data_IF_512050378353
#
_entry.id   IF_512050378353
#
_cell.length_a   1.000
_cell.length_b   1.000
_cell.length_c   1.000
_cell.angle_alpha   90.00
_cell.angle_beta   90.00
_cell.angle_gamma   90.00
#
_symmetry.space_group_name_H-M   'P 1'
#
loop_
_entity.id
_entity.type
_entity.pdbx_description
1 polymer ?
#
# COMPACT_ATOMS: atom_id res chain seq x y z
N UNK A 1 -5.89 -28.39 9.90
CA UNK A 1 -4.94 -26.91 10.47
C UNK A 1 -5.44 -25.79 9.94
N UNK A 2 -6.24 -24.77 10.22
CA UNK A 2 -6.25 -23.56 9.47
C UNK A 2 -4.87 -22.70 9.37
N UNK A 3 -4.69 -22.36 7.69
CA UNK A 3 -4.16 -21.86 6.88
C UNK A 3 -3.44 -20.66 8.03
N UNK A 4 -2.46 -19.84 7.52
CA UNK A 4 -1.93 -18.70 7.86
C UNK A 4 -1.41 -17.64 7.13
N UNK A 5 -1.50 -16.68 7.17
CA UNK A 5 -0.89 -15.94 5.99
C UNK A 5 0.28 -14.51 7.02
N UNK A 6 1.47 -14.63 6.70
CA UNK A 6 2.19 -13.71 7.30
C UNK A 6 2.21 -12.35 6.50
N UNK A 7 1.96 -11.28 7.25
CA UNK A 7 1.71 -10.33 6.54
C UNK A 7 2.45 -8.88 7.02
N UNK A 8 3.13 -8.02 6.44
CA UNK A 8 3.96 -7.30 6.66
C UNK A 8 3.77 -5.68 5.85
N UNK A 9 3.57 -4.50 6.64
CA UNK A 9 3.65 -3.42 6.26
C UNK A 9 4.53 -2.50 6.75
N UNK A 10 5.77 -2.21 5.63
CA UNK A 10 6.84 -1.49 5.58
C UNK A 10 6.24 0.05 5.91
N UNK A 11 6.56 0.58 7.19
CA UNK A 11 6.22 2.52 7.09
C UNK A 11 7.92 3.07 6.54
N UNK A 12 7.83 3.17 5.29
CA UNK A 12 9.01 4.11 5.02
C UNK A 12 9.14 5.43 5.18
N UNK A 13 10.22 6.02 5.33
CA UNK A 13 10.02 7.13 5.89
C UNK A 13 10.11 8.49 4.26
N UNK A 14 9.53 9.64 4.69
CA UNK A 14 9.08 10.54 3.61
C UNK A 14 10.35 10.99 2.97
N UNK A 15 10.84 10.53 1.68
CA UNK A 15 12.13 10.95 1.39
C UNK A 15 11.46 11.70 -0.54
N UNK A 16 11.57 12.97 -0.75
CA UNK A 16 11.38 13.28 -1.81
C UNK A 16 12.60 12.61 -2.87
N UNK A 17 12.43 11.61 -3.93
CA UNK A 17 13.10 12.25 -5.07
C UNK A 17 14.06 11.03 -4.58
N UNK A 18 13.66 10.03 -4.17
CA UNK A 18 15.07 8.74 -3.38
C UNK A 18 15.00 7.53 -3.61
N UNK A 19 14.19 7.10 -4.79
CA UNK A 19 13.96 5.68 -5.21
C UNK A 19 14.96 4.65 -4.61
N UNK A 20 16.21 4.88 -4.79
CA UNK A 20 17.32 3.93 -4.71
C UNK A 20 17.42 3.75 -3.25
N UNK A 21 17.16 4.90 -2.53
CA UNK A 21 17.26 4.60 -0.95
C UNK A 21 16.06 4.29 -0.59
N UNK A 22 15.18 4.31 -1.25
CA UNK A 22 13.96 4.01 -0.24
C UNK A 22 13.68 2.33 -0.73
N UNK A 23 14.01 1.66 -1.54
CA UNK A 23 14.32 0.36 -2.13
C UNK A 23 15.32 0.06 -1.13
N UNK A 24 16.61 0.20 -1.13
CA UNK A 24 17.49 -0.52 -0.41
C UNK A 24 16.95 -0.40 1.08
N UNK A 25 15.93 1.09 1.76
CA UNK A 25 16.12 0.52 3.26
C UNK A 25 14.65 -0.41 3.36
N UNK A 26 13.64 -0.20 2.24
CA UNK A 26 12.28 -1.41 2.43
C UNK A 26 13.30 -2.99 2.45
N UNK A 27 14.44 -3.03 1.51
CA UNK A 27 15.18 -4.43 1.25
C UNK A 27 15.79 -4.83 2.64
N UNK A 28 16.60 -3.81 3.66
CA UNK A 28 16.98 -3.99 4.84
C UNK A 28 16.01 -4.21 6.12
N UNK A 29 14.72 -3.34 5.48
CA UNK A 29 13.93 -3.79 6.73
C UNK A 29 13.04 -5.27 6.43
N UNK A 30 13.14 -5.53 5.27
CA UNK A 30 12.70 -7.27 4.63
C UNK A 30 13.73 -8.02 5.36
N UNK A 31 15.02 -8.00 5.45
CA UNK A 31 16.21 -8.41 6.30
C UNK A 31 16.49 -8.86 7.61
N UNK A 32 15.90 -8.10 8.07
CA UNK A 32 15.98 -7.64 9.97
C UNK A 32 15.03 -8.44 10.21
N UNK A 33 13.96 -8.77 9.47
CA UNK A 33 12.84 -9.27 10.36
C UNK A 33 12.28 -10.53 9.78
N UNK A 34 11.82 -11.30 10.19
CA UNK A 34 11.09 -13.00 10.22
C UNK A 34 10.73 -12.79 8.71
N UNK A 35 10.26 -14.27 7.54
CA UNK A 35 9.78 -14.37 6.96
C UNK A 35 8.52 -14.00 6.78
N UNK A 36 8.37 -13.48 5.88
CA UNK A 36 6.78 -12.82 5.61
C UNK A 36 6.01 -13.56 3.96
N UNK A 37 5.03 -13.84 4.26
CA UNK A 37 3.96 -14.13 2.86
C UNK A 37 3.85 -13.11 1.64
N UNK A 38 3.95 -11.66 2.84
CA UNK A 38 3.22 -10.83 1.62
C UNK A 38 3.52 -9.66 2.47
N UNK A 39 3.91 -8.73 1.70
CA UNK A 39 4.56 -6.57 1.92
C UNK A 39 4.33 -6.30 1.31
N UNK A 40 3.40 -5.14 2.00
CA UNK A 40 2.90 -3.80 1.97
C UNK A 40 3.59 -2.60 1.88
N UNK A 41 3.71 -2.04 0.99
CA UNK A 41 4.87 -0.68 0.66
C UNK A 41 3.67 0.52 0.46
N UNK A 42 3.83 1.62 1.33
CA UNK A 42 2.94 3.00 1.64
C UNK A 42 2.68 3.46 0.30
N UNK A 43 1.96 4.05 -0.60
CA UNK A 43 1.55 5.21 -1.15
C UNK A 43 2.84 6.47 -1.81
N UNK A 44 3.17 6.00 -2.95
CA UNK A 44 4.18 7.16 -3.46
C UNK A 44 5.67 6.81 -2.62
N UNK A 45 5.68 6.03 -1.64
CA UNK A 45 6.95 5.78 -0.91
C UNK A 45 8.17 6.09 -1.57
N UNK A 46 8.30 5.29 -2.60
CA UNK A 46 9.73 5.53 -3.65
C UNK A 46 9.91 6.57 -3.71
N UNK A 47 8.79 7.14 -4.50
CA UNK A 47 8.89 8.76 -5.03
C UNK A 47 8.86 9.74 -3.99
N UNK A 48 8.33 9.61 -2.89
CA UNK A 48 7.80 10.38 -2.05
C UNK A 48 6.54 11.35 -2.95
N UNK A 49 5.94 11.62 -1.80
CA UNK A 49 4.56 11.99 -2.07
C UNK A 49 4.26 13.83 -2.70
N UNK A 50 5.16 14.49 -1.50
CA UNK A 50 5.28 16.46 -1.19
C UNK A 50 6.82 16.34 -1.84
N UNK A 51 6.83 17.07 -2.73
CA UNK A 51 8.23 17.75 -2.84
C UNK A 51 8.89 18.94 -1.62
N UNK A 52 9.98 19.01 -1.53
CA UNK A 52 10.34 20.13 -0.54
C UNK A 52 9.91 21.14 -0.72
N UNK A 53 9.53 21.72 -2.04
CA UNK A 53 9.38 23.00 -2.65
C UNK A 53 7.83 23.34 -2.21
N UNK A 54 6.40 21.54 -1.93
CA UNK A 54 5.61 22.00 -1.55
C UNK A 54 4.51 21.46 -2.37
N UNK A 55 5.01 21.01 -3.61
CA UNK A 55 3.86 20.42 -4.81
C UNK A 55 3.87 19.52 -4.63
N UNK A 56 2.56 18.92 -5.19
CA UNK A 56 2.53 16.88 -5.23
C UNK A 56 2.49 16.36 -6.67
N UNK A 57 3.05 17.40 -7.90
CA UNK A 57 3.99 16.52 -8.91
C UNK A 57 4.81 15.26 -8.93
N UNK A 58 4.01 14.51 -9.25
CA UNK A 58 5.04 13.10 -9.71
C UNK A 58 5.46 12.30 -10.94
N UNK A 59 4.85 13.49 -12.03
CA UNK A 59 5.25 13.08 -13.42
C UNK A 59 6.16 12.92 -13.57
N UNK A 60 7.71 13.68 -12.87
CA UNK A 60 9.00 13.19 -12.99
C UNK A 60 9.14 11.75 -13.18
N UNK A 61 9.07 10.76 -12.28
CA UNK A 61 8.68 9.83 -11.61
C UNK A 61 8.33 8.60 -12.69
N UNK A 62 7.22 9.24 -13.37
CA UNK A 62 6.34 8.45 -14.16
C UNK A 62 6.86 7.14 -14.87
N UNK A 63 7.14 5.94 -14.92
CA UNK A 63 7.40 5.03 -15.85
C UNK A 63 6.08 3.88 -16.15
N UNK A 64 6.88 3.54 -17.43
CA UNK A 64 6.12 2.08 -18.06
C UNK A 64 6.17 1.22 -16.93
N UNK A 65 4.78 0.26 -17.12
CA UNK A 65 4.35 -0.63 -15.88
C UNK A 65 5.20 -1.65 -15.84
N UNK A 66 6.26 -2.06 -16.45
CA UNK A 66 6.92 -2.57 -16.79
C UNK A 66 8.57 -2.03 -16.40
N UNK A 67 8.51 -0.99 -15.81
CA UNK A 67 9.66 -0.28 -15.88
C UNK A 67 10.81 -0.59 -14.33
N UNK A 68 11.69 0.41 -14.17
CA UNK A 68 12.54 -0.03 -13.28
C UNK A 68 12.10 -0.40 -11.81
N UNK A 69 10.84 0.36 -11.66
CA UNK A 69 10.24 0.20 -10.21
C UNK A 69 9.46 -1.38 -10.17
N UNK A 70 8.61 -1.82 -11.14
CA UNK A 70 8.71 -3.58 -11.73
C UNK A 70 9.69 -4.29 -11.30
N UNK A 71 10.91 -3.68 -12.03
CA UNK A 71 11.75 -4.66 -11.84
C UNK A 71 12.26 -5.20 -10.67
N UNK A 72 12.29 -3.74 -9.54
CA UNK A 72 12.96 -3.81 -8.04
C UNK A 72 12.10 -4.60 -7.36
N UNK A 73 10.91 -4.92 -7.69
CA UNK A 73 9.63 -5.25 -7.01
C UNK A 73 9.39 -6.81 -7.46
N UNK A 74 9.96 -7.07 -8.39
CA UNK A 74 9.97 -8.60 -8.74
C UNK A 74 11.74 -9.46 -8.13
N UNK A 75 12.23 -8.50 -7.88
CA UNK A 75 13.52 -8.82 -7.33
C UNK A 75 13.16 -8.94 -5.97
N UNK A 76 12.67 -7.76 -5.46
CA UNK A 76 12.47 -8.15 -3.79
C UNK A 76 11.20 -9.53 -3.67
N UNK A 77 10.30 -9.81 -4.30
CA UNK A 77 9.30 -11.02 -4.24
C UNK A 77 10.55 -12.21 -4.42
N UNK A 78 11.35 -12.62 -5.79
CA UNK A 78 11.97 -13.50 -5.67
C UNK A 78 12.93 -13.87 -4.48
N UNK A 79 13.61 -12.37 -4.27
CA UNK A 79 14.54 -12.68 -3.21
C UNK A 79 14.03 -13.25 -1.55
N UNK A 80 12.70 -12.26 -1.48
CA UNK A 80 12.44 -12.63 -0.01
C UNK A 80 11.31 -13.93 0.07
N UNK A 81 11.01 -14.82 -1.25
CA UNK A 81 9.84 -15.40 -1.50
C UNK A 81 8.32 -14.90 -1.11
N UNK A 82 8.02 -14.07 -1.33
CA UNK A 82 6.71 -13.45 -1.16
C UNK A 82 5.72 -12.29 -1.82
N UNK A 83 4.64 -12.57 -1.72
CA UNK A 83 3.96 -11.18 -2.36
C UNK A 83 4.47 -9.50 -2.26
N UNK A 84 5.05 -8.67 -3.32
CA UNK A 84 5.26 -7.64 -2.73
C UNK A 84 4.02 -6.72 -3.78
N UNK A 85 3.96 -6.23 -2.61
CA UNK A 85 2.69 -4.95 -3.12
C UNK A 85 3.18 -3.52 -2.90
N UNK A 86 3.15 -2.69 -3.96
CA UNK A 86 4.09 -1.65 -3.71
C UNK A 86 3.45 -0.43 -4.48
N UNK A 87 3.86 0.96 -4.49
CA UNK A 87 3.47 1.86 -5.19
C UNK A 87 4.31 2.09 -6.84
N UNK A 88 3.72 2.68 -7.81
CA UNK A 88 4.25 2.95 -9.11
C UNK A 88 3.16 4.31 -9.51
N UNK A 89 4.24 5.23 -9.83
CA UNK A 89 3.86 6.20 -10.69
C UNK A 89 3.96 5.72 -11.80
N UNK A 90 2.58 5.50 -13.05
CA UNK A 90 2.99 4.57 -14.24
C UNK A 90 2.92 5.93 -14.99
N UNK A 91 2.89 5.28 -15.99
CA UNK A 91 2.94 5.99 -17.41
C UNK A 91 2.41 5.16 -18.69
N UNK A 92 1.09 5.75 -19.14
CA UNK A 92 0.34 5.17 -20.07
C UNK A 92 -0.05 6.05 -20.99
N UNK A 93 0.71 6.13 -21.88
CA UNK A 93 0.72 7.18 -23.00
C UNK A 93 0.93 8.58 -22.64
N UNK A 94 0.04 9.73 -22.86
CA UNK A 94 0.30 11.14 -22.13
C UNK A 94 -0.47 10.92 -20.59
N UNK A 95 -1.21 9.87 -19.99
CA UNK A 95 -1.57 9.77 -18.72
C UNK A 95 -0.54 9.08 -18.04
N UNK A 96 -0.68 9.98 -16.53
CA UNK A 96 0.37 9.72 -15.31
C UNK A 96 -1.14 9.22 -14.58
N UNK A 97 -0.56 7.50 -13.46
CA UNK A 97 -1.37 7.29 -12.79
C UNK A 97 -0.94 6.67 -11.46
N UNK A 98 -1.52 7.32 -10.50
CA UNK A 98 -0.82 6.61 -9.34
C UNK A 98 -1.41 4.84 -8.78
N UNK A 99 -0.48 4.77 -8.72
CA UNK A 99 -0.64 2.55 -9.33
C UNK A 99 -0.42 2.08 -7.76
N UNK A 100 -1.00 1.01 -7.52
CA UNK A 100 -0.45 -0.29 -6.77
C UNK A 100 -0.45 -1.80 -7.45
N UNK A 101 0.78 -2.05 -7.33
CA UNK A 101 1.27 -2.85 -8.38
C UNK A 101 1.51 -4.17 -7.17
N UNK A 102 1.33 -5.51 -7.70
CA UNK A 102 1.82 -6.51 -6.70
C UNK A 102 2.13 -7.99 -7.67
N UNK A 103 3.17 -7.76 -7.19
CA UNK A 103 4.45 -8.96 -7.96
C UNK A 103 5.05 -10.38 -6.86
N UNK A 104 3.90 -11.66 -7.68
CA UNK A 104 4.51 -12.92 -7.17
C UNK A 104 6.15 -13.00 -7.33
N UNK A 105 6.91 -14.20 -6.23
CA UNK A 105 7.87 -14.46 -6.12
C UNK A 105 8.70 -15.16 -7.91
N UNK A 106 7.96 -15.74 -8.32
CA UNK A 106 8.27 -15.96 -9.77
C UNK A 106 8.32 -14.88 -10.73
N UNK A 107 8.05 -13.29 -10.22
CA UNK A 107 7.96 -12.21 -11.02
C UNK A 107 6.94 -12.02 -11.50
N UNK A 108 5.83 -12.60 -11.22
CA UNK A 108 4.66 -12.50 -12.80
C UNK A 108 3.66 -11.25 -12.07
N UNK A 109 3.23 -10.49 -12.44
CA UNK A 109 1.56 -9.26 -11.61
C UNK A 109 0.99 -10.28 -10.98
N UNK A 110 0.54 -10.31 -9.89
CA UNK A 110 -0.79 -10.51 -9.23
C UNK A 110 -2.35 -9.76 -9.58
N UNK A 111 -2.07 -8.50 -9.11
CA UNK A 111 -2.60 -7.05 -9.48
C UNK A 111 -2.32 -6.08 -10.08
N UNK A 112 -2.91 -5.53 -10.44
CA UNK A 112 -2.41 -3.82 -11.08
C UNK A 112 -3.77 -3.00 -10.50
N UNK A 113 -3.46 -2.19 -9.51
CA UNK A 113 -4.57 -1.15 -9.48
C UNK A 113 -4.40 0.53 -9.78
N UNK A 114 -5.32 1.03 -10.28
CA UNK A 114 -4.89 2.52 -10.44
C UNK A 114 -5.83 3.08 -9.80
N UNK A 115 -5.59 4.40 -9.01
CA UNK A 115 -6.21 4.76 -7.57
C UNK A 115 -7.29 5.72 -8.71
N UNK A 116 -8.42 5.46 -8.43
CA UNK A 116 -9.94 6.02 -8.69
C UNK A 116 -10.18 7.22 -8.24
N UNK A 117 -9.57 8.03 -7.43
CA UNK A 117 -10.00 9.01 -6.75
C UNK A 117 -8.90 9.76 -6.41
N UNK A 118 -7.87 10.30 -7.16
CA UNK A 118 -6.80 11.26 -7.17
C UNK A 118 -6.99 12.13 -5.62
N UNK A 119 -6.67 12.35 -4.60
CA UNK A 119 -6.57 13.30 -3.87
C UNK A 119 -6.19 14.72 -4.35
N UNK A 120 -6.96 15.90 -4.00
CA UNK A 120 -7.27 17.19 -4.68
C UNK A 120 -5.92 17.50 -5.45
N UNK A 121 -4.81 17.54 -4.64
CA UNK A 121 -3.46 18.03 -4.67
C UNK A 121 -2.60 17.59 -5.71
N UNK A 122 -3.23 16.04 -6.27
CA UNK A 122 -2.62 15.13 -7.29
C UNK A 122 -3.14 15.56 -8.92
N UNK A 123 -3.13 16.51 -9.48
CA UNK A 123 -4.20 16.98 -10.50
C UNK A 123 -2.96 16.49 -11.53
N UNK A 124 -1.60 15.78 -11.45
CA UNK A 124 -1.26 15.36 -12.53
C UNK A 124 -1.54 13.79 -12.73
N UNK A 125 -2.83 12.93 -12.00
CA UNK A 125 -2.80 11.58 -11.55
C UNK A 125 -4.44 11.13 -12.64
N UNK A 126 -4.35 10.85 -13.43
CA UNK A 126 -5.79 10.69 -14.35
C UNK A 126 -6.48 9.33 -13.26
N UNK A 127 -7.41 9.50 -13.22
CA UNK A 127 -8.40 8.96 -12.37
C UNK A 127 -8.08 7.65 -12.97
N UNK A 128 -8.02 6.33 -12.53
CA UNK A 128 -8.30 4.77 -12.47
C UNK A 128 -10.10 4.54 -13.04
N UNK A 129 -9.66 3.65 -13.81
CA UNK A 129 -11.75 3.37 -14.39
C UNK A 129 -12.27 2.46 -13.37
N UNK A 130 -11.57 1.55 -12.90
CA UNK A 130 -12.44 0.75 -11.50
C UNK A 130 -11.66 0.52 -10.47
N UNK A 131 -12.77 -0.33 -9.77
CA UNK A 131 -12.15 -0.66 -8.13
C UNK A 131 -11.05 -1.26 -8.36
N UNK A 132 -10.41 -1.94 -7.43
CA UNK A 132 -9.43 -2.70 -7.07
C UNK A 132 -10.22 -4.14 -7.44
N UNK A 133 -9.47 -4.95 -7.83
CA UNK A 133 -9.68 -6.01 -8.45
C UNK A 133 -9.16 -7.76 -7.58
N UNK A 134 -9.87 -8.20 -6.83
CA UNK A 134 -10.40 -9.05 -5.86
C UNK A 134 -8.65 -10.10 -6.69
N UNK A 135 -8.07 -10.32 -6.13
CA UNK A 135 -6.72 -11.19 -5.94
C UNK A 135 -6.54 -12.43 -4.91
N UNK A 136 -6.20 -13.81 -5.40
CA UNK A 136 -6.26 -14.56 -4.75
C UNK A 136 -4.36 -14.88 -4.75
N UNK A 137 -4.10 -14.99 -3.07
CA UNK A 137 -2.67 -15.24 -2.87
C UNK A 137 -2.70 -16.12 -2.04
N UNK A 138 -2.19 -17.37 -1.60
CA UNK A 138 -1.41 -18.23 -0.76
C UNK A 138 -2.86 -18.65 -0.16
N UNK A 139 -4.16 -18.40 -0.33
CA UNK A 139 -5.56 -18.89 -0.05
C UNK A 139 -6.29 -17.13 0.58
N UNK A 140 -5.73 -16.29 0.70
CA UNK A 140 -6.54 -15.05 1.02
C UNK A 140 -7.11 -13.95 -0.28
N UNK A 141 -7.91 -13.53 -0.27
CA UNK A 141 -8.69 -12.50 -1.36
C UNK A 141 -8.34 -11.39 -0.35
N UNK A 142 -7.54 -10.85 -1.89
CA UNK A 142 -6.98 -9.69 -1.77
C UNK A 142 -7.96 -8.37 -2.48
N UNK A 143 -7.68 -7.62 -1.53
CA UNK A 143 -8.34 -6.18 -2.00
C UNK A 143 -7.46 -5.03 -2.21
N UNK A 144 -7.24 -4.35 -3.65
CA UNK A 144 -6.12 -3.24 -3.15
C UNK A 144 -7.01 -2.10 -3.61
N UNK A 145 -6.53 -1.06 -2.63
CA UNK A 145 -6.93 0.57 -2.51
C UNK A 145 -5.68 1.51 -1.91
N UNK A 146 -5.73 2.54 -2.99
CA UNK A 146 -4.92 3.76 -2.37
C UNK A 146 -5.71 4.50 -1.52
N UNK A 147 -5.24 4.93 -0.30
CA UNK A 147 -5.49 6.62 0.16
C UNK A 147 -6.97 7.09 0.11
N UNK A 148 -7.10 7.65 -0.74
CA UNK A 148 -8.43 8.34 -0.46
C UNK A 148 -9.51 7.71 -1.24
N UNK A 149 -8.99 6.44 -1.57
CA UNK A 149 -9.91 5.76 -2.30
C UNK A 149 -10.86 5.40 -1.43
N UNK A 150 -10.20 5.20 0.23
CA UNK A 150 -10.63 4.95 1.16
C UNK A 150 -12.13 5.33 1.63
N UNK A 151 -12.68 6.72 1.16
CA UNK A 151 -13.94 7.34 1.48
C UNK A 151 -15.12 6.59 0.70
N UNK A 152 -14.75 5.77 -0.84
CA UNK A 152 -15.59 6.02 -1.41
C UNK A 152 -15.40 4.19 -1.82
N UNK A 153 -14.96 3.10 -1.03
CA UNK A 153 -14.81 1.88 -0.99
C UNK A 153 -16.33 1.53 -1.08
N UNK A 154 -16.98 1.55 0.23
CA UNK A 154 -18.35 1.19 0.96
C UNK A 154 -19.73 1.76 -0.70
N UNK A 155 -19.67 2.53 -1.02
CA UNK A 155 -20.35 3.04 -2.33
C UNK A 155 -20.04 2.34 -3.51
N UNK A 156 -18.96 1.76 -3.85
CA UNK A 156 -18.42 2.09 -5.41
C UNK A 156 -17.79 -0.24 -5.34
N UNK A 157 -17.38 -0.64 -4.24
CA UNK A 157 -17.11 -1.81 -4.04
C UNK A 157 -17.57 -2.44 -2.99
N UNK A 158 -18.40 -2.69 -2.38
CA UNK A 158 -18.94 -3.26 -1.22
C UNK A 158 -19.35 -4.80 -1.75
N UNK A 159 -19.49 -5.24 -2.50
CA UNK A 159 -19.58 -6.63 -3.19
C UNK A 159 -18.33 -6.87 -3.25
N UNK A 160 -16.90 -6.36 -3.44
CA UNK A 160 -15.36 -6.57 -3.15
C UNK A 160 -15.17 -6.56 -1.70
N UNK A 161 -15.71 -5.83 -1.19
CA UNK A 161 -15.16 -5.39 0.16
C UNK A 161 -15.76 -7.06 0.78
N UNK A 162 -17.26 -7.15 1.09
CA UNK A 162 -17.58 -8.74 1.19
C UNK A 162 -17.04 -9.83 0.68
N UNK A 163 -16.31 -9.77 -0.30
CA UNK A 163 -15.76 -11.28 -0.76
C UNK A 163 -14.07 -10.99 -0.22
N UNK A 164 -13.97 -9.54 0.36
CA UNK A 164 -12.72 -9.68 0.26
C UNK A 164 -12.04 -10.63 2.02
N UNK A 165 -10.83 -10.77 2.32
CA UNK A 165 -10.44 -11.79 3.13
C UNK A 165 -9.09 -10.40 3.87
N UNK A 166 -8.78 -9.81 2.94
CA UNK A 166 -7.52 -8.74 3.36
C UNK A 166 -7.82 -7.59 2.53
N UNK A 167 -8.13 -6.45 2.94
CA UNK A 167 -7.63 -5.13 2.27
C UNK A 167 -6.24 -4.67 2.65
N UNK A 168 -5.81 -4.86 1.31
CA UNK A 168 -4.59 -4.05 1.27
C UNK A 168 -4.38 -2.48 1.33
N UNK A 169 -4.55 -1.96 2.25
CA UNK A 169 -4.41 -0.20 1.95
C UNK A 169 -3.49 0.40 2.20
N UNK A 170 -2.66 0.42 1.12
CA UNK A 170 -1.71 1.67 0.82
C UNK A 170 -1.59 3.39 0.63
N UNK A 171 -1.35 3.95 1.45
CA UNK A 171 -1.78 5.51 2.17
C UNK A 171 -0.40 6.07 2.20
N UNK A 172 -0.65 7.43 1.99
CA UNK A 172 0.40 8.98 2.48
C UNK A 172 -0.70 9.49 2.68
N UNK A 173 -1.30 9.41 4.46
CA UNK A 173 -2.30 10.35 4.71
C UNK A 173 -1.99 11.00 5.33
N UNK A 174 -2.94 12.13 5.12
CA UNK A 174 -2.35 14.03 5.37
C UNK A 174 -3.99 14.57 6.53
N UNK A 175 -3.62 13.90 7.44
CA UNK A 175 -4.51 14.62 7.97
C UNK A 175 -4.22 14.55 10.28
N UNK A 176 -4.77 15.78 10.46
CA UNK A 176 -4.08 16.30 12.09
C UNK A 176 -4.85 15.17 13.11
N UNK A 177 -6.39 15.04 12.44
CA UNK A 177 -6.94 13.94 13.26
C UNK A 177 -6.60 12.15 12.56
N UNK A 178 -6.60 11.64 13.63
CA UNK A 178 -6.79 10.07 13.44
C UNK A 178 -7.82 9.43 13.14
N UNK A 179 -8.00 10.12 11.69
CA UNK A 179 -9.46 9.44 10.60
C UNK A 179 -9.11 8.73 9.64
N UNK A 180 -8.05 8.17 9.73
CA UNK A 180 -8.03 6.94 9.10
C UNK A 180 -8.38 5.77 10.09
N UNK A 181 -8.04 5.36 10.88
CA UNK A 181 -8.05 4.09 12.01
C UNK A 181 -9.83 4.22 12.01
N UNK A 182 -10.33 4.60 12.86
CA UNK A 182 -11.91 4.66 12.71
C UNK A 182 -12.71 4.97 11.31
N UNK A 183 -11.79 5.10 10.10
CA UNK A 183 -12.79 4.72 8.62
C UNK A 183 -12.36 3.42 8.24
N UNK A 184 -10.51 3.02 8.31
CA UNK A 184 -10.33 1.46 8.24
C UNK A 184 -11.44 0.36 9.39
N UNK A 185 -11.50 0.43 10.52
CA UNK A 185 -12.10 -0.33 11.26
C UNK A 185 -13.84 -0.07 11.23
N UNK A 186 -14.12 0.75 10.74
CA UNK A 186 -15.68 0.71 10.31
C UNK A 186 -15.40 -0.28 8.75
N UNK A 187 -14.74 -0.11 7.98
CA UNK A 187 -14.90 -0.86 6.41
C UNK A 187 -14.18 -2.57 7.09
N UNK A 188 -13.25 -2.65 8.12
CA UNK A 188 -12.95 -4.27 8.44
C UNK A 188 -14.24 -4.58 9.55
N UNK A 189 -14.65 -4.05 10.49
CA UNK A 189 -16.36 -4.58 11.31
C UNK A 189 -17.30 -4.54 10.41
N UNK A 190 -17.73 -3.69 9.48
CA UNK A 190 -18.91 -3.99 8.85
C UNK A 190 -18.47 -4.95 7.29
N UNK A 191 -17.61 -5.21 6.76
CA UNK A 191 -17.43 -5.79 5.95
C UNK A 191 -16.94 -7.48 6.50
N UNK A 192 -16.30 -7.38 7.68
CA UNK A 192 -15.52 -8.81 8.07
C UNK A 192 -14.51 -9.01 7.55
N UNK A 193 -13.87 -8.34 7.01
CA UNK A 193 -12.15 -8.29 6.45
C UNK A 193 -11.22 -7.63 7.12
N UNK A 194 -10.06 -8.34 7.55
CA UNK A 194 -9.02 -7.64 7.45
C UNK A 194 -8.06 -6.30 6.99
N UNK A 195 -7.75 -5.72 7.50
CA UNK A 195 -6.93 -4.45 7.01
C UNK A 195 -5.08 -4.90 7.52
N UNK A 196 -4.54 -4.85 6.15
CA UNK A 196 -3.00 -4.19 6.51
C UNK A 196 -3.08 -3.00 5.95
N UNK A 197 -3.15 -2.09 6.38
CA UNK A 197 -2.52 -0.34 5.85
C UNK A 197 -1.18 -0.03 5.87
N UNK A 198 -0.21 0.18 4.90
CA UNK A 198 1.41 0.62 4.85
C UNK A 198 1.08 2.08 5.00
N UNK A 199 1.51 2.84 5.75
CA UNK A 199 1.26 4.41 5.84
C UNK A 199 3.28 4.78 5.71
N UNK A 200 3.22 5.89 4.94
CA UNK A 200 4.53 6.76 5.28
C UNK A 200 4.84 7.18 6.64
N UNK A 201 6.25 6.87 7.27
CA UNK A 201 6.73 7.40 8.31
C UNK A 201 7.23 8.87 8.38
N UNK A 202 7.84 9.00 9.33
CA UNK A 202 8.36 10.40 9.60
C UNK A 202 9.86 10.70 8.83
N UNK A 203 9.85 11.94 8.10
CA UNK A 203 10.35 12.42 7.02
C UNK A 203 10.86 13.53 6.88
N UNK A 204 11.35 14.23 5.44
CA UNK A 204 10.86 15.19 5.23
C UNK A 204 10.43 15.20 3.64
N UNK A 205 9.44 16.22 3.37
CA UNK A 205 8.91 17.08 4.83
C UNK A 205 7.79 16.72 5.79
N UNK A 206 7.90 17.03 6.61
CA UNK A 206 6.80 16.76 7.66
C UNK A 206 5.76 17.06 7.69
N UNK A 207 4.96 16.16 7.78
CA UNK A 207 3.53 16.26 7.49
C UNK A 207 2.58 15.56 8.54
N UNK A 208 0.77 16.12 9.05
CA UNK A 208 0.68 15.35 9.90
C UNK A 208 0.06 14.25 9.12
N UNK A 209 -0.24 12.93 10.06
CA UNK A 209 -0.95 11.89 9.45
C UNK A 209 0.54 11.18 9.06
N UNK A 210 1.53 11.61 8.71
CA UNK A 210 2.61 10.72 8.98
C UNK A 210 2.83 9.31 10.33
N UNK A 211 3.18 8.09 9.97
CA UNK A 211 3.20 7.20 10.87
C UNK A 211 1.72 6.28 10.84
N UNK A 212 1.85 5.55 11.93
CA UNK A 212 0.62 4.80 12.04
C UNK A 212 0.11 3.79 11.22
N UNK A 213 1.36 3.17 10.19
CA UNK A 213 0.87 2.16 9.48
C UNK A 213 0.14 0.93 10.53
N UNK A 214 -1.13 -0.14 10.23
CA UNK A 214 -1.61 -0.79 11.03
C UNK A 214 -2.15 -2.06 10.26
N UNK A 215 -2.29 -3.06 11.40
CA UNK A 215 -3.11 -4.10 11.11
C UNK A 215 -4.62 -4.45 12.22
N UNK A 216 -5.69 -4.56 11.02
CA UNK A 216 -7.08 -4.88 11.87
C UNK A 216 -7.77 -5.91 11.83
N UNK A 217 -8.37 -6.85 12.31
CA UNK A 217 -8.93 -7.98 12.36
C UNK A 217 -10.37 -8.03 11.90
N UNK A 218 -10.53 -9.10 11.41
CA UNK A 218 -11.84 -8.45 10.93
C UNK A 218 -13.29 -7.79 11.33
N UNK A 219 -12.80 -8.04 12.70
CA UNK A 219 -13.82 -7.60 13.63
C UNK A 219 -13.85 -6.14 13.50
N UNK A 220 -12.65 -5.34 13.06
CA UNK A 220 -11.93 -4.00 13.14
C UNK A 220 -11.20 -3.40 14.14
N UNK A 221 -11.14 -4.86 15.18
CA UNK A 221 -10.11 -4.48 16.14
C UNK A 221 -8.50 -3.74 15.83
N UNK A 222 -7.58 -3.45 16.85
CA UNK A 222 -6.70 -2.91 16.49
C UNK A 222 -5.80 -4.14 16.78
N UNK A 223 -4.97 -4.98 16.16
CA UNK A 223 -4.20 -6.01 16.74
C UNK A 223 -2.77 -5.57 16.87
N UNK A 224 -2.28 -4.51 15.73
CA UNK A 224 -1.23 -3.83 15.59
C UNK A 224 -0.42 -2.42 14.90
N UNK A 225 0.19 -1.51 15.33
CA UNK A 225 0.55 -0.49 15.46
C UNK A 225 1.81 0.51 15.73
N UNK A 226 2.04 0.93 14.20
CA UNK A 226 3.31 1.59 14.45
C UNK A 226 3.18 2.83 15.15
N UNK A 227 4.11 3.51 15.70
CA UNK A 227 4.56 4.79 15.86
C UNK A 227 4.57 5.77 14.55
N UNK A 228 5.29 6.60 15.35
CA UNK A 228 5.78 7.87 13.87
C UNK A 228 6.88 7.25 12.86
N UNK A 229 7.62 6.52 13.33
CA UNK A 229 8.72 6.14 13.23
C UNK A 229 9.16 5.33 12.05
N UNK A 230 10.04 5.44 11.01
CA UNK A 230 10.11 4.24 9.97
C UNK A 230 10.15 2.93 10.89
N UNK A 231 9.92 1.92 10.02
CA UNK A 231 9.67 0.92 10.47
C UNK A 231 8.59 -0.03 9.46
N UNK A 232 9.05 -1.36 10.26
CA UNK A 232 8.18 -2.62 9.49
C UNK A 232 7.37 -3.05 10.86
N UNK A 233 6.02 -3.43 10.40
CA UNK A 233 4.91 -3.93 11.29
C UNK A 233 4.73 -5.46 10.71
N UNK A 234 4.92 -6.68 11.53
CA UNK A 234 4.31 -7.98 11.09
C UNK A 234 3.04 -8.46 12.01
N UNK A 235 2.16 -9.38 11.02
CA UNK A 235 0.81 -9.75 11.51
C UNK A 235 0.52 -11.12 10.87
N UNK A 236 -0.14 -11.94 11.56
CA UNK A 236 -0.71 -13.16 11.23
C UNK A 236 -2.01 -12.83 10.77
N UNK A 237 -2.44 -13.27 9.41
CA UNK A 237 -3.94 -13.42 8.90
C UNK A 237 -4.22 -14.45 8.89
N UNK A 238 -5.25 -14.98 9.95
CA UNK A 238 -6.16 -17.04 9.75
C UNK A 238 -6.54 -16.65 8.83
N UNK A 239 -6.66 -17.66 8.08
CA UNK A 239 -7.49 -18.40 6.80
C UNK A 239 -8.22 -19.38 6.94
N UNK A 240 -9.63 -18.94 6.61
CA UNK A 240 -10.86 -19.53 7.20
C UNK A 240 -11.37 -21.04 5.77
#
# INVERSE_FOLDING_TARGET
>A
MMGRLRVTALQLPARFGAVRQQLAFAEALLESGPATDLVLLPEASLTGYLSPEGDFDLTPFAEPPDGPTAAAFQHLARRFDCLVAGPLIERAGDCCFNALVGYRPDGSNLFHYRKRHPWFPEEWATPGAEPGALALWRGATLLPALCYDGHFLEQEAADRLDAAGLLLFASAWVDASDSMLPLLAGLAGDHQLSVLNANWGRGQPRVQGQGGSLFLDASGALVARLGLEPGRLDAVLPLF
#
